data_IF_756799123810
#
_entry.id   IF_756799123810
#
_cell.length_a   1.000
_cell.length_b   1.000
_cell.length_c   1.000
_cell.angle_alpha   90.00
_cell.angle_beta   90.00
_cell.angle_gamma   90.00
#
_symmetry.space_group_name_H-M   'P 1'
#
loop_
_entity.id
_entity.type
_entity.pdbx_description
1 polymer ?
#
# COMPACT_ATOMS: atom_id res chain seq x y z
N UNK A 1 23.26 -11.26 1.99
CA UNK A 1 22.47 -12.51 2.62
C UNK A 1 21.65 -12.64 0.87
N UNK A 2 21.65 -12.94 0.18
CA UNK A 2 20.46 -13.18 -0.92
C UNK A 2 19.50 -14.09 -0.34
N UNK A 3 18.33 -13.90 -0.12
CA UNK A 3 16.78 -14.71 0.36
C UNK A 3 16.54 -15.89 -0.95
N UNK A 4 16.93 -17.50 -0.71
CA UNK A 4 16.78 -18.28 -1.51
C UNK A 4 15.06 -18.10 -2.07
N UNK A 5 14.90 -17.53 -3.06
CA UNK A 5 13.69 -17.53 -3.76
C UNK A 5 13.56 -19.03 -4.47
N UNK A 6 12.41 -19.84 -3.36
CA UNK A 6 12.36 -21.23 -4.09
C UNK A 6 11.74 -21.05 -5.51
N UNK A 7 12.37 -21.10 -6.50
CA UNK A 7 11.77 -21.18 -8.00
C UNK A 7 11.89 -22.20 -8.46
N UNK A 8 11.05 -22.88 -9.02
CA UNK A 8 10.48 -24.60 -9.86
C UNK A 8 10.33 -23.81 -11.65
N UNK A 9 10.51 -24.83 -12.35
CA UNK A 9 10.19 -25.16 -13.48
C UNK A 9 9.02 -25.84 -13.83
N UNK A 10 8.30 -25.73 -14.32
CA UNK A 10 7.27 -25.94 -15.24
C UNK A 10 7.10 -26.29 -16.51
N UNK A 11 7.10 -27.24 -17.28
CA UNK A 11 6.80 -28.19 -17.87
C UNK A 11 5.40 -28.41 -17.86
N UNK A 12 5.15 -27.76 -19.88
CA UNK A 12 3.84 -27.91 -19.98
C UNK A 12 2.56 -28.61 -19.82
N UNK A 13 2.93 -29.76 -19.12
CA UNK A 13 2.06 -31.24 -18.97
C UNK A 13 1.71 -31.14 -17.71
N UNK A 14 2.48 -30.31 -16.57
CA UNK A 14 2.16 -30.14 -15.13
C UNK A 14 1.15 -29.06 -14.91
N UNK A 15 -0.33 -29.40 -14.33
CA UNK A 15 -1.34 -28.43 -14.38
C UNK A 15 -0.95 -27.17 -13.48
N UNK A 16 0.40 -26.22 -13.18
CA UNK A 16 0.59 -25.21 -12.13
C UNK A 16 0.05 -24.47 -12.98
N UNK A 17 -0.88 -23.50 -12.30
CA UNK A 17 -1.90 -22.78 -12.56
C UNK A 17 -1.30 -20.93 -11.67
N UNK A 18 -0.96 -20.21 -12.23
CA UNK A 18 -0.74 -18.99 -11.35
C UNK A 18 -2.27 -18.71 -10.38
N UNK A 19 -1.73 -18.46 -9.21
CA UNK A 19 -3.05 -18.00 -8.20
C UNK A 19 -3.61 -16.82 -8.51
N UNK A 20 -2.84 -15.61 -8.77
CA UNK A 20 -3.17 -14.73 -9.38
C UNK A 20 -4.07 -14.31 -10.92
N UNK A 21 -3.94 -14.95 -11.83
CA UNK A 21 -3.90 -15.01 -13.15
C UNK A 21 -4.73 -15.93 -14.12
N UNK A 22 -5.11 -16.97 -13.09
CA UNK A 22 -5.74 -18.22 -13.24
C UNK A 22 -4.90 -19.15 -14.62
N UNK A 23 -3.58 -18.34 -15.71
CA UNK A 23 -3.40 -18.89 -16.45
C UNK A 23 -2.26 -19.88 -15.90
N UNK A 24 -2.08 -21.11 -17.12
CA UNK A 24 -1.27 -22.19 -16.95
C UNK A 24 0.55 -21.39 -17.10
N UNK A 25 1.29 -21.95 -16.32
CA UNK A 25 2.85 -21.37 -15.88
C UNK A 25 3.34 -22.60 -16.74
N UNK A 26 4.20 -21.95 -17.79
CA UNK A 26 5.20 -22.50 -18.63
C UNK A 26 6.47 -22.03 -17.94
N UNK A 27 7.66 -22.83 -17.81
CA UNK A 27 8.83 -22.37 -16.87
C UNK A 27 9.10 -22.12 -15.21
N UNK A 28 10.04 -20.66 -15.64
CA UNK A 28 9.58 -20.33 -14.02
C UNK A 28 8.66 -19.78 -12.79
N UNK A 29 8.30 -20.24 -12.18
CA UNK A 29 7.26 -19.92 -11.05
C UNK A 29 8.06 -19.46 -9.35
N UNK A 30 7.25 -18.50 -9.05
CA UNK A 30 7.63 -19.06 -7.62
C UNK A 30 6.61 -19.27 -6.29
N UNK A 31 7.12 -19.94 -5.46
CA UNK A 31 6.30 -20.49 -4.61
C UNK A 31 5.38 -19.33 -3.59
N UNK A 32 4.04 -19.35 -3.49
CA UNK A 32 3.40 -18.46 -2.85
C UNK A 32 3.63 -18.20 -1.48
N UNK A 33 3.77 -18.88 -0.63
CA UNK A 33 4.37 -19.18 0.49
C UNK A 33 5.49 -18.64 0.66
N UNK A 34 6.53 -18.77 0.51
CA UNK A 34 7.93 -18.25 0.63
C UNK A 34 8.08 -17.15 0.07
N UNK A 35 7.77 -16.52 -0.92
CA UNK A 35 7.81 -15.03 -1.65
C UNK A 35 7.42 -14.14 -1.34
N UNK A 36 8.80 -13.05 -1.09
CA UNK A 36 9.03 -11.45 -0.48
C UNK A 36 8.46 -10.84 -1.60
N UNK A 37 7.74 -9.83 -1.59
CA UNK A 37 8.20 -8.56 -2.16
C UNK A 37 9.78 -7.33 -2.06
N UNK A 38 9.78 -7.41 -3.54
CA UNK A 38 11.32 -6.29 -3.52
C UNK A 38 11.39 -5.31 -2.44
N UNK A 39 10.60 -4.11 -2.58
CA UNK A 39 11.19 -3.10 -2.07
C UNK A 39 10.49 -2.94 -0.61
N UNK A 40 9.50 -3.57 0.43
CA UNK A 40 9.13 -3.44 1.50
C UNK A 40 9.59 -4.57 2.02
N UNK A 41 9.79 -6.05 1.34
CA UNK A 41 10.85 -7.41 1.85
C UNK A 41 9.10 -8.26 2.50
N UNK A 42 8.04 -7.62 2.76
CA UNK A 42 6.71 -8.04 3.21
C UNK A 42 6.68 -9.38 2.55
N UNK A 43 5.85 -10.32 3.09
CA UNK A 43 5.38 -11.80 2.58
C UNK A 43 4.46 -11.49 1.62
N UNK A 44 4.49 -12.39 0.50
CA UNK A 44 3.69 -12.08 -1.01
C UNK A 44 1.95 -12.57 -0.56
N UNK A 45 1.76 -12.98 0.51
CA UNK A 45 0.49 -13.77 0.92
C UNK A 45 0.06 -12.08 1.75
N UNK A 46 0.99 -11.91 2.42
CA UNK A 46 0.13 -10.69 3.30
C UNK A 46 0.36 -9.21 2.50
N UNK A 47 1.06 -9.19 1.53
CA UNK A 47 0.38 -8.57 0.48
C UNK A 47 -0.85 -7.81 -0.36
N UNK A 48 -0.96 -9.37 -0.98
CA UNK A 48 -2.47 -9.72 -0.92
C UNK A 48 -3.50 -9.89 -0.34
N UNK A 49 -3.17 -10.00 0.82
CA UNK A 49 -4.18 -9.40 2.20
C UNK A 49 -4.36 -8.09 2.13
N UNK A 50 -3.53 -7.14 2.40
CA UNK A 50 -3.38 -6.23 2.18
C UNK A 50 -4.49 -5.12 0.82
N UNK A 51 -3.88 -5.47 -0.37
CA UNK A 51 -4.32 -5.12 -1.68
C UNK A 51 -6.34 -5.79 -1.30
N UNK A 52 -6.16 -6.67 -0.97
CA UNK A 52 -7.97 -7.04 -0.49
C UNK A 52 -8.64 -6.41 0.30
N UNK A 53 -7.71 -6.28 1.64
CA UNK A 53 -8.78 -5.47 2.53
C UNK A 53 -9.44 -6.05 3.27
N UNK A 54 -10.03 -6.03 4.35
CA UNK A 54 -10.25 -6.30 5.32
C UNK A 54 -11.88 -7.13 5.04
N UNK A 55 -12.57 -7.00 3.64
CA UNK A 55 -13.85 -7.04 3.75
C UNK A 55 -13.94 -8.48 2.67
N UNK A 56 -12.77 -9.18 2.68
CA UNK A 56 -12.86 -10.39 2.11
C UNK A 56 -11.21 -11.37 2.56
N UNK A 57 -11.55 -12.59 2.50
CA UNK A 57 -10.19 -13.35 3.01
C UNK A 57 -9.91 -14.21 2.05
N UNK A 58 -8.54 -13.92 1.57
CA UNK A 58 -7.90 -15.29 0.55
C UNK A 58 -7.19 -16.31 1.38
N UNK A 59 -7.12 -17.54 0.70
CA UNK A 59 -7.09 -18.38 1.41
C UNK A 59 -6.14 -18.85 0.08
N UNK A 60 -4.83 -19.34 0.94
CA UNK A 60 -3.44 -19.52 0.04
C UNK A 60 -2.97 -20.98 0.53
N UNK A 61 -2.90 -21.97 0.17
CA UNK A 61 -1.99 -23.01 0.30
C UNK A 61 -0.86 -23.74 -0.02
N UNK A 62 0.02 -24.49 0.34
CA UNK A 62 1.54 -24.61 0.57
C UNK A 62 2.29 -24.63 -1.07
N UNK A 63 1.31 -25.54 -1.53
CA UNK A 63 1.30 -25.63 -3.14
C UNK A 63 1.49 -24.34 -4.32
N UNK A 64 0.36 -23.17 -3.87
CA UNK A 64 -0.05 -21.85 -4.93
C UNK A 64 1.47 -21.54 -5.40
N UNK A 65 1.55 -21.38 -6.54
CA UNK A 65 2.75 -20.34 -6.97
C UNK A 65 1.77 -19.58 -7.71
N UNK A 66 3.04 -18.52 -8.16
CA UNK A 66 2.99 -17.43 -8.56
C UNK A 66 3.76 -17.03 -9.94
N UNK A 67 3.00 -16.91 -11.28
CA UNK A 67 3.85 -16.62 -12.58
C UNK A 67 4.61 -15.22 -12.02
N UNK A 68 5.60 -15.55 -12.69
CA UNK A 68 6.67 -14.23 -13.07
C UNK A 68 6.27 -12.95 -13.78
N UNK A 69 5.31 -12.92 -14.18
CA UNK A 69 4.48 -11.70 -14.84
C UNK A 69 3.68 -11.28 -13.45
N UNK A 70 3.18 -11.81 -12.94
CA UNK A 70 2.46 -10.95 -11.58
C UNK A 70 3.24 -10.98 -10.20
N UNK A 71 4.19 -11.89 -9.99
CA UNK A 71 5.43 -11.28 -9.24
C UNK A 71 5.81 -10.56 -9.65
N UNK A 72 6.16 -9.76 -10.90
CA UNK A 72 6.72 -8.30 -11.07
C UNK A 72 5.25 -7.17 -11.13
N UNK A 73 4.16 -7.80 -11.52
CA UNK A 73 2.97 -6.70 -11.19
C UNK A 73 3.30 -5.89 -9.49
N UNK A 74 3.32 -7.33 -8.81
CA UNK A 74 2.94 -7.01 -7.37
C UNK A 74 4.18 -6.41 -6.46
N UNK A 75 5.33 -6.53 -7.01
CA UNK A 75 6.31 -5.67 -6.94
C UNK A 75 6.49 -4.45 -7.24
N UNK A 76 5.75 -4.43 -8.32
CA UNK A 76 5.59 -2.66 -9.19
C UNK A 76 4.84 -2.00 -7.98
N UNK A 77 3.58 -2.35 -7.74
CA UNK A 77 2.36 -1.90 -6.69
C UNK A 77 3.20 -1.66 -5.58
N UNK A 78 3.91 -2.54 -4.65
CA UNK A 78 4.73 -2.45 -3.59
C UNK A 78 5.86 -1.40 -3.82
N UNK A 79 6.22 -1.18 -4.32
CA UNK A 79 7.21 0.11 -4.80
C UNK A 79 6.61 1.51 -5.07
N UNK A 80 5.11 1.45 -5.87
CA UNK A 80 4.38 3.02 -6.22
C UNK A 80 3.82 3.06 -4.57
N UNK A 81 3.07 2.16 -4.17
CA UNK A 81 2.71 2.42 -2.60
C UNK A 81 3.78 2.73 -1.78
N UNK A 82 4.90 3.09 -1.81
CA UNK A 82 6.07 3.21 -0.73
C UNK A 82 6.65 4.61 -1.04
N UNK A 83 6.14 4.77 -2.37
CA UNK A 83 6.40 6.11 -2.77
C UNK A 83 5.11 6.76 -2.74
N UNK A 84 4.16 6.55 -2.65
CA UNK A 84 3.09 7.28 -2.49
C UNK A 84 2.54 7.33 -0.71
N UNK A 85 3.12 6.50 -0.18
CA UNK A 85 3.11 6.88 1.41
C UNK A 85 4.32 7.82 1.61
N UNK A 86 5.20 7.59 1.10
CA UNK A 86 6.27 8.97 1.24
C UNK A 86 6.09 10.34 0.93
N UNK A 87 5.68 10.58 -0.28
CA UNK A 87 5.27 11.65 -0.98
C UNK A 87 4.13 12.20 0.26
N UNK A 88 3.27 11.45 0.19
CA UNK A 88 2.24 11.59 1.51
C UNK A 88 2.59 12.07 2.61
N UNK A 89 2.91 12.17 3.45
CA UNK A 89 3.95 12.27 4.75
C UNK A 89 4.66 13.49 4.54
N UNK A 90 5.51 13.69 3.20
CA UNK A 90 6.36 14.89 3.00
C UNK A 90 4.90 16.08 2.75
N UNK A 91 4.08 15.72 1.91
CA UNK A 91 2.66 17.02 1.61
C UNK A 91 1.89 17.57 3.48
N UNK A 92 1.83 16.03 3.75
CA UNK A 92 1.40 16.33 4.84
C UNK A 92 2.18 17.41 6.40
N UNK A 93 3.44 16.79 6.26
CA UNK A 93 4.54 17.91 6.91
C UNK A 93 4.49 19.26 5.98
N UNK A 94 4.42 19.13 5.50
CA UNK A 94 4.43 20.74 4.73
C UNK A 94 3.17 21.55 5.05
N UNK A 95 1.87 20.99 5.26
CA UNK A 95 0.89 21.63 5.39
C UNK A 95 0.77 21.60 6.77
N UNK A 96 0.87 20.69 7.80
CA UNK A 96 1.70 21.40 9.25
C UNK A 96 2.19 22.05 9.38
N UNK A 97 3.14 22.22 9.22
CA UNK A 97 4.36 23.77 8.98
C UNK A 97 3.73 24.68 8.39
N UNK A 98 2.55 24.70 7.60
CA UNK A 98 2.39 25.88 6.72
C UNK A 98 0.97 26.63 8.13
N UNK A 99 0.63 25.65 8.75
CA UNK A 99 -0.46 25.80 9.79
C UNK A 99 -0.33 25.71 10.89
N UNK A 100 0.89 25.68 11.29
CA UNK A 100 1.36 25.62 12.84
C UNK A 100 0.59 24.73 13.07
N UNK A 101 0.37 23.11 12.52
CA UNK A 101 -0.01 22.37 13.82
C UNK A 101 0.88 21.71 14.40
N UNK A 102 0.60 20.50 15.14
CA UNK A 102 1.31 20.00 16.25
C UNK A 102 1.95 18.65 14.94
N UNK A 103 3.22 18.27 14.83
CA UNK A 103 4.12 17.19 14.48
C UNK A 103 2.62 15.96 14.38
N UNK A 104 2.42 15.08 13.09
CA UNK A 104 1.67 13.80 13.07
C UNK A 104 0.21 14.29 13.28
N UNK A 105 -0.34 15.48 13.28
CA UNK A 105 -1.82 15.91 13.81
C UNK A 105 -2.41 15.30 12.39
N UNK A 106 -2.16 15.84 11.25
CA UNK A 106 -2.96 15.37 9.92
C UNK A 106 -2.79 13.86 9.90
N UNK A 107 -1.60 13.07 9.72
CA UNK A 107 -1.35 11.76 9.80
C UNK A 107 -1.71 10.54 10.61
N UNK A 108 -2.72 11.14 11.97
CA UNK A 108 -3.43 9.86 12.82
C UNK A 108 -4.75 10.60 12.72
N UNK A 109 -5.34 11.52 12.15
CA UNK A 109 -6.75 11.30 12.01
C UNK A 109 -7.60 10.43 10.95
N UNK A 110 -6.62 9.83 10.66
CA UNK A 110 -7.00 8.27 9.64
C UNK A 110 -7.36 7.12 10.26
N UNK A 111 -6.99 6.97 11.80
CA UNK A 111 -7.16 6.00 13.15
C UNK A 111 -8.08 6.76 13.91
N UNK A 112 -8.91 7.56 13.85
CA UNK A 112 -9.99 8.36 14.68
C UNK A 112 -10.96 9.24 14.04
N UNK A 113 -12.27 9.47 14.29
CA UNK A 113 -13.23 10.16 14.26
C UNK A 113 -12.79 11.43 14.21
N UNK A 114 -13.30 12.29 13.56
CA UNK A 114 -12.45 13.53 13.19
C UNK A 114 -13.00 14.62 14.86
N UNK A 115 -11.88 15.47 14.90
CA UNK A 115 -12.28 16.01 16.40
C UNK A 115 -13.02 17.35 15.61
N UNK A 116 -14.39 17.24 16.52
CA UNK A 116 -15.24 18.47 16.47
C UNK A 116 -14.61 19.78 16.85
N UNK A 117 -14.93 20.56 15.81
CA UNK A 117 -14.38 21.65 15.94
C UNK A 117 -14.21 22.19 17.33
N UNK A 118 -12.87 22.65 18.07
CA UNK A 118 -13.05 23.14 18.90
C UNK A 118 -12.93 24.60 19.36
N UNK A 119 -13.98 25.42 20.02
CA UNK A 119 -14.73 26.52 19.98
C UNK A 119 -13.15 27.48 20.16
N UNK A 120 -13.93 28.83 19.59
CA UNK A 120 -12.91 29.86 19.36
C UNK A 120 -12.94 30.42 20.92
N UNK A 121 -11.35 30.06 21.20
CA UNK A 121 -10.97 30.93 22.45
C UNK A 121 -11.05 32.63 21.79
N UNK A 122 -12.15 33.04 22.45
CA UNK A 122 -12.22 34.63 22.15
C UNK A 122 -10.52 35.19 22.85
N UNK A 123 -9.72 35.10 22.57
CA UNK A 123 -8.71 36.57 22.28
C UNK A 123 -7.66 36.76 22.00
N UNK A 124 -7.50 37.59 20.89
CA UNK A 124 -6.32 38.03 20.24
C UNK A 124 -6.18 37.40 18.29
N UNK A 125 -7.12 38.02 17.35
CA UNK A 125 -6.83 38.91 16.07
C UNK A 125 -5.96 37.78 15.39
N UNK A 126 -6.22 36.87 14.66
CA UNK A 126 -5.93 36.82 13.18
C UNK A 126 -7.00 37.08 12.41
N UNK A 127 -7.57 37.96 11.67
CA UNK A 127 -8.59 37.64 10.08
C UNK A 127 -7.63 37.41 8.94
N UNK A 128 -8.54 35.97 8.11
CA UNK A 128 -7.71 35.95 7.14
C UNK A 128 -7.19 34.54 6.94
N UNK A 129 -7.99 33.13 6.88
CA UNK A 129 -7.15 32.17 6.41
C UNK A 129 -8.41 31.20 5.45
N UNK A 130 -9.57 31.66 6.16
CA UNK A 130 -11.16 30.19 5.66
C UNK A 130 -11.89 30.88 4.35
N UNK A 131 -11.02 32.07 3.84
CA UNK A 131 -11.77 32.49 2.12
C UNK A 131 -11.45 31.66 0.89
N UNK A 132 -10.22 30.89 0.98
CA UNK A 132 -9.11 30.72 -0.13
C UNK A 132 -9.50 28.88 -0.75
N UNK A 133 -10.08 28.30 0.51
CA UNK A 133 -10.13 27.00 -0.03
C UNK A 133 -11.50 26.73 -0.96
N UNK A 134 -12.46 28.08 -1.13
CA UNK A 134 -13.38 27.85 -1.98
C UNK A 134 -13.52 28.20 -3.25
N UNK A 135 -12.82 29.02 -3.95
CA UNK A 135 -12.76 29.97 -4.98
C UNK A 135 -12.11 28.53 -6.00
N UNK A 136 -11.52 27.78 -6.23
CA UNK A 136 -10.29 27.28 -7.31
C UNK A 136 -10.69 25.70 -7.80
N UNK A 137 -12.67 25.74 -7.35
CA UNK A 137 -13.35 24.32 -8.23
C UNK A 137 -14.53 25.24 -8.39
N UNK A 138 -14.49 25.81 -9.64
CA UNK A 138 -15.44 25.84 -11.03
C UNK A 138 -14.71 26.20 -12.34
#
# INVERSE_FOLDING_TARGET
>A
MAAHVQSGLATGSEGLVCFVCDVGVVGRYYALATCRTQTTKVRLIEKLGQLVGDDYMVVISEDDIICRGCATMINSLDRLEKELGSLRSMVLRYLEKKYDLEDGELVNTRSNPPPTPSKPNKDNKAEGALADFQKSYV
#
